data_IF_411383256865
#
_entry.id   IF_411383256865
#
_cell.length_a   1.000
_cell.length_b   1.000
_cell.length_c   1.000
_cell.angle_alpha   90.00
_cell.angle_beta   90.00
_cell.angle_gamma   90.00
#
_symmetry.space_group_name_H-M   'P 1'
#
loop_
_entity.id
_entity.type
_entity.pdbx_description
1 polymer ?
#
# COMPACT_ATOMS: atom_id res chain seq x y z
N UNK A 1 20.30 21.89 -14.31
CA UNK A 1 19.92 20.91 -13.43
C UNK A 1 18.29 20.59 -14.25
N UNK A 2 18.30 19.88 -15.10
CA UNK A 2 17.24 19.46 -15.59
C UNK A 2 16.57 18.89 -14.63
N UNK A 3 15.46 19.30 -14.53
CA UNK A 3 14.15 18.70 -13.41
C UNK A 3 13.84 17.28 -14.38
N UNK A 4 14.39 16.15 -13.56
CA UNK A 4 13.67 15.06 -14.67
C UNK A 4 11.97 15.04 -14.14
N UNK A 5 11.22 15.12 -15.30
CA UNK A 5 9.78 14.96 -15.01
C UNK A 5 9.89 13.89 -15.32
N UNK A 6 8.43 13.70 -14.22
CA UNK A 6 7.80 12.14 -13.91
C UNK A 6 7.26 11.97 -15.65
N UNK A 7 7.94 10.32 -16.00
CA UNK A 7 7.18 9.63 -17.17
C UNK A 7 5.69 9.35 -17.20
N UNK A 8 4.84 8.88 -17.77
CA UNK A 8 3.73 8.47 -17.46
C UNK A 8 3.54 7.34 -16.60
N UNK A 9 4.41 6.60 -16.61
CA UNK A 9 4.51 5.70 -15.56
C UNK A 9 4.53 5.89 -13.99
N UNK A 10 4.93 6.56 -13.80
CA UNK A 10 4.76 7.82 -12.67
C UNK A 10 3.77 8.57 -11.85
N UNK A 11 2.71 7.93 -12.74
CA UNK A 11 1.32 8.24 -12.33
C UNK A 11 0.45 7.84 -12.57
N UNK A 12 -0.66 7.46 -11.24
CA UNK A 12 -2.00 7.34 -10.74
C UNK A 12 -2.43 7.20 -12.51
N UNK A 13 -3.60 6.03 -12.47
CA UNK A 13 -4.31 6.15 -13.76
C UNK A 13 -5.40 6.39 -13.17
N UNK A 14 -6.29 7.23 -14.08
CA UNK A 14 -7.86 7.63 -13.77
C UNK A 14 -8.49 6.64 -12.69
N UNK A 15 -8.98 5.66 -12.93
CA UNK A 15 -9.58 4.71 -12.68
C UNK A 15 -8.59 4.51 -10.88
N UNK A 16 -7.55 4.55 -11.11
CA UNK A 16 -6.94 3.97 -9.85
C UNK A 16 -7.33 5.56 -8.51
N UNK A 17 -7.37 6.50 -9.65
CA UNK A 17 -7.53 7.88 -8.67
C UNK A 17 -8.91 7.84 -8.51
N UNK A 18 -9.82 7.54 -9.24
CA UNK A 18 -11.27 7.30 -8.86
C UNK A 18 -11.44 6.12 -8.08
N UNK A 19 -10.55 5.21 -7.82
CA UNK A 19 -10.74 4.03 -6.88
C UNK A 19 -10.50 4.70 -5.55
N UNK A 20 -9.49 5.38 -5.25
CA UNK A 20 -9.23 6.17 -3.94
C UNK A 20 -10.14 7.60 -3.58
N UNK A 21 -10.39 8.13 -4.73
CA UNK A 21 -11.37 9.36 -4.23
C UNK A 21 -12.78 8.41 -3.73
N UNK A 22 -12.80 7.17 -4.29
CA UNK A 22 -14.29 6.41 -3.56
C UNK A 22 -14.19 5.94 -2.39
N UNK A 23 -13.04 5.94 -1.69
CA UNK A 23 -12.71 6.23 -0.07
C UNK A 23 -12.94 6.87 0.51
N UNK A 24 -13.10 8.14 0.34
CA UNK A 24 -13.40 9.40 0.81
C UNK A 24 -14.66 9.19 1.59
N UNK A 25 -14.31 9.14 3.15
CA UNK A 25 -15.34 8.91 4.42
C UNK A 25 -15.85 7.82 4.12
N UNK A 26 -14.95 7.02 3.88
CA UNK A 26 -15.05 5.12 4.12
C UNK A 26 -14.39 5.28 5.48
N UNK A 27 -14.86 4.35 6.25
CA UNK A 27 -14.62 4.22 7.71
C UNK A 27 -13.71 2.52 8.34
N UNK A 28 -12.42 3.04 8.28
CA UNK A 28 -11.22 2.45 8.20
C UNK A 28 -12.06 1.17 9.03
N UNK A 29 -12.11 -0.38 9.26
CA UNK A 29 -12.51 -1.52 10.04
C UNK A 29 -11.28 -2.61 10.36
N UNK A 30 -10.09 -2.56 9.65
CA UNK A 30 -8.94 -3.59 9.61
C UNK A 30 -7.82 -3.27 8.51
N UNK A 31 -6.56 -3.37 8.78
CA UNK A 31 -5.54 -3.42 7.54
C UNK A 31 -4.89 -5.08 7.86
N UNK A 32 -5.03 -6.02 6.69
CA UNK A 32 -3.98 -6.77 6.77
C UNK A 32 -2.81 -6.31 5.73
N UNK A 33 -1.41 -6.96 5.68
CA UNK A 33 -0.43 -6.43 5.46
C UNK A 33 0.05 -8.04 4.89
N UNK A 34 0.40 -8.15 3.43
CA UNK A 34 0.83 -9.21 3.04
C UNK A 34 2.39 -9.18 2.72
N UNK A 35 3.02 -9.88 2.90
CA UNK A 35 4.55 -9.85 2.90
C UNK A 35 5.30 -10.80 2.15
N UNK A 36 6.35 -11.16 1.24
CA UNK A 36 7.25 -11.95 0.71
C UNK A 36 8.27 -12.37 1.83
N UNK A 37 8.11 -13.84 2.46
CA UNK A 37 9.07 -13.55 3.18
C UNK A 37 9.87 -14.44 2.54
N UNK A 38 11.50 -14.65 2.65
CA UNK A 38 12.60 -15.11 2.24
C UNK A 38 13.23 -15.69 3.47
N UNK A 39 12.79 -17.24 3.39
CA UNK A 39 13.61 -17.90 4.80
C UNK A 39 14.99 -18.59 4.21
N UNK A 40 15.72 -17.83 3.01
CA UNK A 40 16.94 -18.68 2.66
C UNK A 40 18.00 -18.38 4.18
N UNK A 41 18.80 -19.75 4.26
CA UNK A 41 19.49 -20.00 4.74
C UNK A 41 20.13 -18.90 6.23
N UNK A 42 18.71 -19.02 7.14
CA UNK A 42 18.89 -18.14 8.26
C UNK A 42 18.98 -16.93 8.56
N UNK A 43 18.67 -15.83 7.48
CA UNK A 43 18.30 -14.28 7.22
C UNK A 43 16.60 -14.31 6.72
N UNK A 44 15.99 -14.20 8.10
CA UNK A 44 14.62 -13.83 7.64
C UNK A 44 14.70 -12.22 6.87
N UNK A 45 14.22 -12.34 5.32
CA UNK A 45 13.87 -11.02 4.98
C UNK A 45 12.73 -11.19 4.27
N UNK A 46 11.97 -9.59 4.50
CA UNK A 46 10.68 -9.52 4.60
C UNK A 46 9.99 -8.34 3.88
N UNK A 47 9.84 -8.37 2.77
CA UNK A 47 9.15 -7.38 1.93
C UNK A 47 7.59 -6.95 2.69
N UNK A 48 7.16 -5.96 2.44
CA UNK A 48 5.91 -5.67 2.20
C UNK A 48 5.63 -5.36 1.04
N UNK A 49 4.88 -6.44 0.18
CA UNK A 49 4.17 -6.67 -1.10
C UNK A 49 2.80 -6.10 -1.26
N UNK A 50 1.77 -6.45 -0.46
CA UNK A 50 0.03 -5.68 -0.63
C UNK A 50 -0.03 -4.99 1.05
N UNK A 51 -1.03 -3.97 0.88
CA UNK A 51 -1.76 -3.46 1.84
C UNK A 51 -3.03 -3.84 1.56
N UNK A 52 -3.75 -4.44 2.42
CA UNK A 52 -4.96 -4.55 2.43
C UNK A 52 -5.84 -3.87 3.33
N UNK A 53 -6.55 -2.63 2.57
CA UNK A 53 -7.32 -1.93 3.87
C UNK A 53 -8.93 -1.98 3.63
N UNK A 54 -9.45 -2.57 4.57
CA UNK A 54 -10.99 -3.07 5.05
C UNK A 54 -11.78 -1.92 5.41
N UNK A 55 -12.89 -1.95 4.79
CA UNK A 55 -13.75 -0.93 5.28
C UNK A 55 -15.07 -1.40 6.42
N UNK A 56 -15.95 -0.51 7.21
CA UNK A 56 -16.88 -0.59 7.74
C UNK A 56 -17.86 -1.58 6.69
N UNK A 57 -18.38 -0.48 5.65
CA UNK A 57 -19.04 -0.65 4.17
C UNK A 57 -19.29 -2.23 3.60
N UNK A 58 -18.14 -3.09 3.93
CA UNK A 58 -17.70 -4.38 3.44
C UNK A 58 -16.57 -3.79 2.19
N UNK A 59 -16.12 -3.06 1.95
CA UNK A 59 -15.47 -2.92 0.74
C UNK A 59 -14.02 -2.86 1.17
N UNK A 60 -13.17 -3.44 0.30
CA UNK A 60 -11.88 -3.50 0.53
C UNK A 60 -10.98 -3.11 -0.46
N UNK A 61 -9.73 -2.68 -0.43
CA UNK A 61 -8.74 -1.69 -1.38
C UNK A 61 -7.45 -2.50 -1.13
N UNK A 62 -7.10 -2.99 -2.07
CA UNK A 62 -5.61 -3.71 -2.28
C UNK A 62 -4.19 -2.77 -2.85
N UNK A 63 -3.55 -2.19 -1.89
CA UNK A 63 -2.56 -1.56 -2.77
C UNK A 63 -0.91 -2.47 -3.04
N UNK A 64 -0.39 -1.70 -4.18
CA UNK A 64 0.97 -2.84 -4.35
C UNK A 64 1.96 -2.12 -4.72
N UNK A 65 3.06 -2.54 -4.17
CA UNK A 65 4.20 -1.13 -4.83
C UNK A 65 4.73 -1.58 -6.79
N UNK A 66 3.80 -2.99 -7.05
CA UNK A 66 4.19 -3.09 -8.27
C UNK A 66 4.97 -4.25 -8.70
N UNK A 67 4.85 -4.94 -9.48
CA UNK A 67 5.71 -6.03 -9.93
C UNK A 67 7.16 -5.88 -9.59
N UNK A 68 7.79 -4.23 -10.45
CA UNK A 68 9.09 -3.51 -10.33
C UNK A 68 9.25 -2.81 -9.57
N UNK A 69 8.54 -2.76 -8.45
CA UNK A 69 8.96 -1.62 -7.53
C UNK A 69 8.42 0.16 -8.27
N UNK A 70 7.52 -0.02 -9.38
CA UNK A 70 7.30 0.63 -10.34
C UNK A 70 6.32 1.65 -10.26
N UNK A 71 5.90 1.73 -8.67
CA UNK A 71 4.49 2.76 -8.18
C UNK A 71 3.51 1.84 -8.15
N UNK A 72 3.15 2.90 -7.21
CA UNK A 72 2.08 2.13 -6.19
C UNK A 72 0.34 1.99 -7.34
N UNK A 73 0.10 1.26 -6.91
CA UNK A 73 -0.99 0.49 -7.86
C UNK A 73 -2.34 0.03 -7.04
N UNK A 74 -3.27 -0.14 -7.16
CA UNK A 74 -4.67 -0.63 -7.00
C UNK A 74 -4.74 -2.05 -7.74
N UNK A 75 -5.62 -2.89 -7.05
CA UNK A 75 -6.05 -3.99 -7.84
C UNK A 75 -6.30 -5.06 -6.73
N UNK A 76 -7.16 -6.12 -7.59
CA UNK A 76 -7.41 -7.81 -6.38
C UNK A 76 -7.08 -8.70 -6.90
N UNK A 77 -5.52 -8.62 -6.22
CA UNK A 77 -4.96 -9.73 -5.60
C UNK A 77 -5.63 -10.97 -5.08
N UNK A 78 -5.18 -12.64 -6.41
CA UNK A 78 -5.52 -13.41 -5.92
C UNK A 78 -4.10 -14.34 -5.53
N UNK A 79 -4.18 -14.06 -3.78
CA UNK A 79 -3.19 -14.72 -2.70
C UNK A 79 -3.39 -15.93 -2.97
N UNK A 80 -3.87 -16.85 -3.42
CA UNK A 80 -3.59 -18.70 -3.63
C UNK A 80 -3.16 -18.52 -5.06
N UNK A 81 -2.81 -17.87 -6.09
CA UNK A 81 -2.77 -17.87 -7.03
C UNK A 81 -1.15 -17.10 -7.00
N UNK A 82 -0.66 -16.12 -6.46
CA UNK A 82 0.89 -15.71 -5.70
C UNK A 82 1.07 -16.56 -4.85
N UNK A 83 0.74 -17.30 -4.00
CA UNK A 83 1.53 -18.32 -3.04
C UNK A 83 1.84 -19.34 -3.96
N UNK A 84 0.93 -20.02 -4.91
CA UNK A 84 1.05 -20.82 -6.07
C UNK A 84 2.87 -20.84 -6.85
N UNK A 85 2.04 -19.41 -7.24
CA UNK A 85 3.28 -19.24 -8.20
C UNK A 85 4.77 -19.09 -7.66
N UNK A 86 4.43 -17.96 -6.18
CA UNK A 86 6.28 -18.22 -5.72
C UNK A 86 6.57 -19.73 -5.23
N UNK A 87 5.70 -20.44 -4.97
CA UNK A 87 5.94 -21.97 -4.31
C UNK A 87 6.51 -22.60 -5.45
N UNK A 88 6.20 -22.45 -6.91
CA UNK A 88 7.01 -23.13 -7.95
C UNK A 88 8.00 -22.63 -8.73
N UNK A 89 8.27 -20.99 -8.35
CA UNK A 89 9.28 -20.62 -8.92
C UNK A 89 10.43 -21.13 -8.00
N UNK A 90 10.31 -20.52 -6.49
CA UNK A 90 11.11 -19.89 -5.70
C UNK A 90 11.21 -21.48 -4.63
N UNK A 91 10.85 -22.66 -5.18
CA UNK A 91 10.74 -23.91 -4.83
C UNK A 91 10.18 -23.72 -3.26
N UNK A 92 9.28 -23.09 -2.91
CA UNK A 92 9.08 -22.91 -1.24
C UNK A 92 10.19 -22.02 -0.30
N UNK A 93 11.25 -21.03 -0.83
CA UNK A 93 12.03 -20.49 -0.19
C UNK A 93 11.66 -19.07 -0.16
N UNK A 94 10.59 -18.71 -0.85
CA UNK A 94 10.00 -17.34 -0.97
C UNK A 94 8.64 -17.87 -0.56
N UNK A 95 7.68 -17.33 0.39
CA UNK A 95 5.93 -17.45 0.72
C UNK A 95 5.47 -16.40 0.94
N UNK A 96 4.28 -16.24 0.78
CA UNK A 96 3.38 -14.98 0.76
C UNK A 96 2.60 -15.23 2.04
N UNK A 97 2.73 -14.42 3.27
CA UNK A 97 2.50 -14.33 4.71
C UNK A 97 1.81 -13.31 4.73
N UNK A 98 0.57 -13.39 5.47
CA UNK A 98 -0.58 -12.57 5.36
C UNK A 98 -0.78 -12.17 7.32
N UNK A 99 -0.69 -10.64 7.43
CA UNK A 99 -0.52 -10.39 8.87
C UNK A 99 -1.69 -9.98 9.10
N UNK A 100 -2.08 -10.18 10.46
CA UNK A 100 -3.25 -8.49 10.33
C UNK A 100 -2.66 -7.69 10.88
N UNK A 101 -2.40 -6.27 11.33
CA UNK A 101 -1.36 -5.50 11.78
C UNK A 101 -2.62 -4.47 12.00
N UNK A 102 -4.15 -4.45 12.32
CA UNK A 102 -5.35 -3.74 13.09
C UNK A 102 -4.72 -3.09 14.40
N UNK A 103 -4.18 -4.13 14.75
CA UNK A 103 -3.45 -3.96 16.70
C UNK A 103 -2.45 -2.89 16.61
N UNK A 104 -1.98 -3.03 15.54
CA UNK A 104 -0.14 -1.91 15.74
C UNK A 104 -0.77 -0.72 15.62
N UNK A 105 0.28 -0.18 17.17
CA UNK A 105 -0.06 1.59 17.23
C UNK A 105 -0.50 2.03 16.14
N UNK A 106 0.26 2.14 15.11
CA UNK A 106 0.31 2.93 13.71
C UNK A 106 -1.31 3.31 13.45
N UNK A 107 -2.15 1.52 13.55
CA UNK A 107 -3.70 1.61 12.70
C UNK A 107 -4.35 1.63 14.07
N UNK A 108 -3.92 1.20 15.13
CA UNK A 108 -5.06 0.97 16.00
C UNK A 108 -5.64 2.34 16.77
N UNK A 109 -5.12 3.52 16.20
CA UNK A 109 -5.55 4.60 17.27
C UNK A 109 -6.87 5.37 16.14
N UNK A 110 -6.58 4.97 14.65
CA UNK A 110 -7.29 5.45 13.64
C UNK A 110 -8.62 4.19 12.84
N UNK A 111 -8.12 3.07 13.52
CA UNK A 111 -9.74 2.10 13.15
C UNK A 111 -10.71 2.77 13.92
N UNK A 112 -12.29 2.97 12.97
CA UNK A 112 -13.55 3.31 13.41
C UNK A 112 -13.68 4.89 12.92
N UNK A 113 -12.00 5.32 12.02
CA UNK A 113 -12.33 6.71 11.78
C UNK A 113 -12.21 6.76 10.33
N UNK A 114 -13.17 7.92 9.96
CA UNK A 114 -13.50 7.99 8.16
C UNK A 114 -12.01 8.59 7.43
N UNK A 115 -11.59 8.07 6.73
CA UNK A 115 -10.55 8.47 6.00
C UNK A 115 -10.43 9.15 4.78
N UNK A 116 -9.51 9.85 4.34
CA UNK A 116 -9.72 11.50 3.58
C UNK A 116 -8.29 11.04 2.50
N UNK A 117 -8.09 9.98 2.00
CA UNK A 117 -7.50 10.46 0.68
C UNK A 117 -6.22 11.46 0.40
N UNK A 118 -4.99 11.53 0.28
CA UNK A 118 -4.21 12.95 -0.20
C UNK A 118 -3.54 12.28 -1.13
N UNK A 119 -3.52 12.65 -2.49
CA UNK A 119 -2.58 12.08 -3.88
C UNK A 119 -1.36 13.81 -3.58
N UNK A 120 -0.15 13.44 -4.10
CA UNK A 120 0.51 14.41 -4.44
C UNK A 120 0.37 14.78 -5.99
N UNK A 121 0.29 16.03 -6.06
CA UNK A 121 -0.40 16.24 -7.37
C UNK A 121 1.08 17.02 -8.09
N UNK A 122 0.90 16.45 -9.11
CA UNK A 122 2.19 17.39 -10.36
C UNK A 122 0.97 17.79 -12.07
N UNK A 123 2.05 18.36 -12.63
CA UNK A 123 0.96 18.91 -13.70
C UNK A 123 0.81 18.28 -14.78
N UNK A 124 0.91 17.10 -14.80
CA UNK A 124 0.52 16.14 -15.85
C UNK A 124 -0.28 15.29 -14.99
N UNK A 125 -0.66 14.99 -13.78
CA UNK A 125 -1.38 14.04 -13.09
C UNK A 125 -0.87 13.82 -11.56
N UNK A 126 -1.77 12.58 -10.74
CA UNK A 126 -1.33 12.62 -9.58
C UNK A 126 -0.45 11.02 -9.74
N UNK A 127 0.70 11.83 -9.03
CA UNK A 127 2.21 10.51 -8.67
C UNK A 127 1.56 9.82 -7.87
N UNK A 128 2.28 8.40 -8.11
CA UNK A 128 2.34 7.11 -7.36
C UNK A 128 3.14 6.53 -6.93
N UNK A 129 3.92 7.75 -6.13
CA UNK A 129 5.07 6.92 -5.30
C UNK A 129 4.46 7.03 -3.55
N UNK A 130 3.18 8.17 -3.57
CA UNK A 130 2.70 7.78 -2.22
C UNK A 130 1.24 8.36 -1.79
N UNK A 131 0.75 8.12 -0.95
CA UNK A 131 -0.59 8.15 -0.79
C UNK A 131 -0.57 8.32 0.68
N UNK A 132 -1.16 9.85 1.18
CA UNK A 132 -1.50 9.82 2.62
C UNK A 132 -2.64 9.51 2.73
N UNK A 133 -3.37 9.07 3.70
CA UNK A 133 -4.56 8.52 4.40
C UNK A 133 -4.67 9.46 5.51
N UNK A 134 -5.79 10.71 5.45
CA UNK A 134 -6.11 11.69 6.11
C UNK A 134 -6.87 11.14 7.25
N UNK A 135 -6.90 11.41 8.80
CA UNK A 135 -7.49 11.18 9.45
C UNK A 135 -8.51 12.42 9.98
N UNK A 136 -9.74 12.49 10.43
CA UNK A 136 -10.54 13.82 11.38
C UNK A 136 -10.02 14.18 12.38
N UNK A 137 -9.63 12.73 12.87
CA UNK A 137 -9.08 12.28 14.27
C UNK A 137 -7.98 11.45 14.37
N UNK A 138 -6.96 12.17 15.02
CA UNK A 138 -5.48 10.78 14.44
C UNK A 138 -4.36 11.33 14.33
N UNK A 139 -3.35 10.68 14.07
CA UNK A 139 -2.27 10.67 13.23
C UNK A 139 -2.50 10.54 11.79
N UNK A 140 -1.96 11.34 10.87
CA UNK A 140 -2.21 10.97 9.39
C UNK A 140 -1.32 9.93 9.00
N UNK A 141 -1.74 8.86 8.08
CA UNK A 141 -0.70 7.68 7.38
C UNK A 141 -0.04 8.13 6.02
N UNK A 142 0.98 7.58 5.96
CA UNK A 142 1.58 7.65 4.93
C UNK A 142 1.76 6.60 4.29
N UNK A 143 1.54 6.20 3.37
CA UNK A 143 2.04 4.74 2.09
C UNK A 143 2.87 5.27 1.16
N UNK A 144 3.96 4.50 1.26
CA UNK A 144 4.80 5.18 0.19
C UNK A 144 5.57 4.00 -0.64
N UNK A 145 6.17 4.48 -1.44
CA UNK A 145 7.02 3.41 -2.55
C UNK A 145 8.69 3.64 -1.68
N UNK A 146 8.76 1.96 -1.11
CA UNK A 146 9.93 2.22 -0.72
C UNK A 146 11.28 1.28 -1.38
N UNK A 147 12.33 1.18 -1.41
CA UNK A 147 13.05 0.29 -2.48
C UNK A 147 12.91 -0.97 -2.97
N UNK A 148 11.96 -2.17 -2.37
CA UNK A 148 11.97 -3.23 -2.64
C UNK A 148 10.31 -3.01 -2.17
N UNK A 149 9.77 -2.52 -1.62
CA UNK A 149 8.17 -2.81 -1.45
C UNK A 149 7.27 -1.52 -0.80
N UNK A 150 6.51 -1.60 -0.29
CA UNK A 150 5.83 -0.48 0.25
C UNK A 150 6.06 -0.90 1.67
N UNK A 151 6.20 0.93 2.01
CA UNK A 151 6.28 1.13 3.38
C UNK A 151 5.22 1.75 4.35
N UNK A 152 5.28 1.96 5.32
CA UNK A 152 4.01 2.94 5.89
C UNK A 152 4.41 3.00 6.73
N UNK A 153 4.52 4.73 7.38
CA UNK A 153 5.14 5.82 8.35
C UNK A 153 3.73 6.68 8.80
N UNK A 154 3.75 7.11 9.96
CA UNK A 154 3.39 8.58 10.45
C UNK A 154 3.46 9.20 9.17
N UNK A 155 2.73 10.65 8.92
CA UNK A 155 2.50 11.53 7.83
C UNK A 155 3.26 12.82 8.82
N UNK A 156 4.16 12.95 8.81
CA UNK A 156 4.90 14.79 9.21
C UNK A 156 4.86 15.36 8.03
N UNK A 157 3.84 16.58 8.48
CA UNK A 157 3.72 17.65 7.38
C UNK A 157 5.22 18.31 8.11
N UNK A 158 6.24 18.31 6.86
CA UNK A 158 7.55 18.79 7.17
C UNK A 158 7.24 20.68 6.91
N UNK A 159 6.88 21.64 7.92
CA UNK A 159 6.70 23.10 7.50
C UNK A 159 8.26 23.39 6.74
#
# INVERSE_FOLDING_TARGET
MEEEYPGNDDLFSTDEVYQLLALVNETLSGINYHFWVNKAQGQNFEVLDWIELQFESGHKMFLTAGVETDGIKLGEPDFELIRSNLRDEFKGVVTLESRNVSSHKIWAENLGKPIIPSLVKHEKGMINDSIVLKFEEGDDIEISLGLEGLNVDYFEETD
#
